data_IF_410383491394
#
_entry.id   IF_410383491394
#
_cell.length_a   1.000
_cell.length_b   1.000
_cell.length_c   1.000
_cell.angle_alpha   90.00
_cell.angle_beta   90.00
_cell.angle_gamma   90.00
#
_symmetry.space_group_name_H-M   'P 1'
#
loop_
_entity.id
_entity.type
_entity.pdbx_description
1 polymer ?
#
# COMPACT_ATOMS: atom_id res chain seq x y z
N UNK A 1 8.13 19.32 -0.64
CA UNK A 1 9.54 18.50 -0.58
C UNK A 1 10.87 19.21 -1.43
N UNK A 2 11.07 19.53 -2.43
CA UNK A 2 12.09 20.19 -2.88
C UNK A 2 12.72 20.84 -2.56
N UNK A 3 12.00 22.65 -2.43
CA UNK A 3 12.30 23.21 -1.91
C UNK A 3 12.68 23.31 -0.16
N UNK A 4 11.93 22.85 0.85
CA UNK A 4 12.27 22.39 2.04
C UNK A 4 13.22 22.06 2.82
N UNK A 5 13.31 20.54 1.32
CA UNK A 5 14.26 19.72 1.63
C UNK A 5 15.46 20.05 1.27
N UNK A 6 15.54 21.36 0.17
CA UNK A 6 17.08 21.26 -0.34
C UNK A 6 17.51 19.90 -1.28
N UNK A 7 16.40 19.39 -1.86
CA UNK A 7 16.49 18.13 -2.62
C UNK A 7 15.91 17.95 -3.87
N UNK A 8 16.85 17.75 -5.16
CA UNK A 8 16.31 17.32 -6.41
C UNK A 8 14.62 16.56 -6.21
N UNK A 9 13.97 16.61 -6.79
CA UNK A 9 12.49 15.73 -6.86
C UNK A 9 12.16 15.20 -8.03
N UNK A 10 12.13 14.08 -8.40
CA UNK A 10 11.45 13.78 -9.62
C UNK A 10 9.57 13.01 -9.44
N UNK A 11 8.98 13.97 -10.24
CA UNK A 11 7.80 13.19 -9.84
C UNK A 11 7.54 12.11 -11.11
N UNK A 12 7.03 10.95 -11.09
CA UNK A 12 7.09 10.15 -11.89
C UNK A 12 5.47 10.08 -12.54
N UNK A 13 5.54 10.34 -13.43
CA UNK A 13 4.10 10.51 -14.76
C UNK A 13 3.60 9.01 -14.92
N UNK A 14 3.19 7.99 -13.87
CA UNK A 14 3.07 6.69 -14.55
C UNK A 14 1.36 7.37 -14.76
N UNK A 15 1.42 5.98 -15.64
CA UNK A 15 -0.22 5.83 -16.17
C UNK A 15 -1.45 5.64 -14.92
N UNK A 16 -1.97 6.20 -14.96
CA UNK A 16 -3.53 6.13 -14.23
C UNK A 16 -4.21 4.74 -14.68
N UNK A 17 -4.72 4.37 -13.81
CA UNK A 17 -6.07 3.77 -14.23
C UNK A 17 -7.77 3.83 -14.22
N UNK A 18 -8.53 3.70 -14.54
CA UNK A 18 -8.41 2.74 -15.71
C UNK A 18 -7.66 2.41 -17.16
N UNK A 19 -7.24 3.54 -17.62
CA UNK A 19 -6.78 3.80 -19.32
C UNK A 19 -5.23 3.06 -19.25
N UNK A 20 -4.74 3.12 -18.12
CA UNK A 20 -3.35 1.77 -17.82
C UNK A 20 -3.42 1.20 -16.47
N UNK A 21 -4.43 0.07 -16.58
CA UNK A 21 -4.80 -1.05 -15.11
C UNK A 21 -2.86 -1.59 -15.02
N UNK A 22 -3.52 -1.86 -13.75
CA UNK A 22 -2.45 -2.70 -13.00
C UNK A 22 -2.00 -4.05 -13.95
N UNK A 23 -0.44 -4.53 -14.04
CA UNK A 23 0.40 -3.69 -13.40
C UNK A 23 1.44 -2.33 -13.53
N UNK A 24 0.94 -1.91 -14.77
CA UNK A 24 1.57 -0.46 -15.55
C UNK A 24 2.14 0.29 -14.71
N UNK A 25 1.43 1.03 -13.54
CA UNK A 25 2.20 1.88 -13.04
C UNK A 25 3.02 1.42 -12.07
N UNK A 26 3.03 0.47 -11.28
CA UNK A 26 4.21 0.06 -10.77
C UNK A 26 5.25 -0.17 -11.52
N UNK A 27 5.31 -0.82 -12.79
CA UNK A 27 6.57 -1.37 -13.81
C UNK A 27 7.02 -0.33 -14.16
N UNK A 28 6.30 0.73 -14.40
CA UNK A 28 7.06 2.62 -14.86
C UNK A 28 7.31 3.20 -13.47
N UNK A 29 6.86 3.18 -12.41
CA UNK A 29 7.35 3.85 -11.42
C UNK A 29 9.19 3.51 -10.92
N UNK A 30 9.19 1.74 -10.57
CA UNK A 30 10.22 0.76 -10.72
C UNK A 30 11.09 1.47 -12.10
N UNK A 31 10.76 1.22 -13.04
CA UNK A 31 11.67 1.64 -14.07
C UNK A 31 12.08 2.76 -13.99
N UNK A 32 11.56 3.71 -13.26
CA UNK A 32 12.19 5.56 -13.58
C UNK A 32 13.14 5.55 -12.29
N UNK A 33 12.65 4.41 -11.74
CA UNK A 33 13.16 4.57 -9.90
C UNK A 33 14.77 4.08 -10.22
N UNK A 34 15.01 2.65 -10.82
CA UNK A 34 15.86 1.99 -11.81
C UNK A 34 16.77 3.10 -12.47
N UNK A 35 16.27 3.68 -13.32
CA UNK A 35 16.59 4.55 -14.36
C UNK A 35 17.79 6.29 -13.31
N UNK A 36 16.80 6.47 -12.99
CA UNK A 36 17.59 7.74 -11.93
C UNK A 36 18.70 7.20 -10.95
N UNK A 37 18.34 5.95 -9.98
CA UNK A 37 19.37 5.43 -9.59
C UNK A 37 20.88 5.13 -10.35
N UNK A 38 20.74 4.95 -11.52
CA UNK A 38 21.48 4.85 -12.27
C UNK A 38 22.47 5.50 -13.25
N UNK A 39 21.80 7.01 -13.09
CA UNK A 39 21.78 7.89 -13.99
C UNK A 39 22.01 9.40 -12.62
N UNK A 40 21.54 9.04 -11.93
CA UNK A 40 21.52 10.46 -11.02
C UNK A 40 22.51 11.13 -11.04
N UNK A 41 23.97 11.12 -11.45
CA UNK A 41 25.11 11.55 -11.06
C UNK A 41 25.11 12.83 -12.48
N UNK A 42 24.45 12.16 -13.65
CA UNK A 42 24.18 13.29 -15.07
C UNK A 42 23.31 14.47 -14.54
N UNK A 43 22.69 14.41 -13.30
CA UNK A 43 21.49 15.40 -12.70
C UNK A 43 22.02 16.10 -11.43
N UNK A 44 22.83 15.63 -11.15
CA UNK A 44 23.79 16.06 -10.43
C UNK A 44 23.26 15.62 -8.72
N UNK A 45 22.62 14.68 -8.72
CA UNK A 45 22.45 13.74 -7.46
C UNK A 45 23.17 12.65 -7.15
N UNK A 46 23.56 12.90 -5.53
CA UNK A 46 23.98 12.19 -4.74
C UNK A 46 23.63 10.82 -4.88
N UNK A 47 24.17 10.04 -5.59
CA UNK A 47 23.77 8.51 -5.71
C UNK A 47 23.70 7.62 -4.09
N UNK A 48 23.98 8.28 -3.19
CA UNK A 48 24.23 7.89 -1.36
C UNK A 48 22.91 8.15 -0.80
N UNK A 49 22.05 9.34 -1.22
CA UNK A 49 21.31 10.01 -0.65
C UNK A 49 19.34 9.65 -1.07
N UNK A 50 20.07 8.36 -2.11
CA UNK A 50 18.25 8.51 -2.16
C UNK A 50 17.31 7.94 -1.52
N UNK A 51 16.15 8.86 -1.69
CA UNK A 51 14.78 8.62 -1.04
C UNK A 51 13.50 8.32 -2.13
N UNK A 52 13.08 7.33 -1.54
CA UNK A 52 11.53 6.88 -2.43
C UNK A 52 10.50 6.91 -1.71
N UNK A 53 9.33 7.98 -1.69
CA UNK A 53 8.68 8.93 -1.53
C UNK A 53 7.36 8.92 -1.86
N UNK A 54 6.05 8.42 -1.11
CA UNK A 54 4.86 8.38 -2.38
C UNK A 54 3.55 8.66 -1.16
N UNK A 55 2.41 8.73 -1.54
CA UNK A 55 1.12 9.24 -0.69
C UNK A 55 0.10 8.29 -1.32
N UNK A 56 -0.86 7.85 -0.30
CA UNK A 56 -1.63 6.82 -0.80
C UNK A 56 -0.79 5.41 -1.17
N UNK A 57 -1.72 5.72 -2.01
CA UNK A 57 -1.36 4.49 -3.22
C UNK A 57 0.06 4.85 -3.84
N UNK A 58 0.38 5.46 -3.89
CA UNK A 58 1.94 5.94 -4.23
C UNK A 58 2.84 5.50 -3.02
N UNK A 59 2.64 5.46 -1.79
CA UNK A 59 2.81 4.89 -0.64
C UNK A 59 3.27 3.34 -0.87
N UNK A 60 2.04 2.70 -1.45
CA UNK A 60 2.08 1.26 -1.66
C UNK A 60 3.48 1.01 -2.44
N UNK A 61 3.21 2.04 -3.76
CA UNK A 61 4.62 1.69 -5.32
C UNK A 61 6.14 2.29 -4.51
N UNK A 62 6.38 2.86 -3.61
CA UNK A 62 7.23 3.78 -2.52
C UNK A 62 7.72 2.20 -2.16
N UNK A 63 6.66 1.68 -1.32
CA UNK A 63 7.15 0.69 -0.09
C UNK A 63 7.98 -0.63 -1.15
N UNK A 64 6.88 -0.89 -2.04
CA UNK A 64 7.06 -2.40 -2.86
C UNK A 64 8.46 -2.06 -3.74
N UNK A 65 8.85 -0.93 -4.36
CA UNK A 65 9.98 -0.30 -5.03
C UNK A 65 11.53 -0.75 -3.83
N UNK A 66 11.22 -0.44 -2.66
CA UNK A 66 11.99 -0.20 -1.70
C UNK A 66 12.56 -1.97 -1.16
N UNK A 67 10.58 -2.56 -1.91
CA UNK A 67 11.37 -3.94 -1.13
C UNK A 67 12.07 -5.12 -2.27
N UNK A 68 11.64 -4.23 -3.22
CA UNK A 68 12.16 -5.14 -4.71
C UNK A 68 14.11 -5.03 -4.81
N UNK A 69 14.44 -3.27 -4.44
CA UNK A 69 15.81 -3.08 -4.67
C UNK A 69 16.69 -3.37 -3.39
N UNK A 70 15.87 -4.01 -2.12
CA UNK A 70 16.85 -4.09 -1.20
C UNK A 70 18.20 -5.01 -1.00
N UNK A 71 17.63 -5.82 -2.10
CA UNK A 71 19.00 -6.99 -2.50
C UNK A 71 19.65 -6.79 -4.39
N UNK A 72 19.47 -5.52 -4.91
CA UNK A 72 20.43 -5.45 -5.99
C UNK A 72 21.67 -4.48 -5.53
N UNK A 73 22.54 -5.47 -6.01
CA UNK A 73 23.64 -5.00 -5.55
C UNK A 73 24.30 -4.27 -6.51
N UNK A 74 24.01 -4.05 -7.75
CA UNK A 74 24.39 -2.77 -8.69
C UNK A 74 23.92 -1.60 -8.88
N UNK A 75 22.82 -1.48 -7.81
CA UNK A 75 22.15 -0.13 -7.51
C UNK A 75 22.75 0.63 -6.36
N UNK A 76 22.99 2.03 -6.71
CA UNK A 76 22.89 2.35 -4.92
C UNK A 76 21.64 2.00 -4.02
N UNK A 77 21.89 2.19 -2.94
CA UNK A 77 20.77 1.76 -1.84
C UNK A 77 19.93 2.80 -1.85
N UNK A 78 18.69 2.39 -1.31
CA UNK A 78 17.87 3.59 -0.88
C UNK A 78 18.17 3.72 0.52
N UNK A 79 18.41 5.04 0.65
CA UNK A 79 18.43 5.75 1.77
C UNK A 79 17.61 5.22 2.73
N UNK A 80 16.64 6.30 2.41
CA UNK A 80 15.22 5.99 3.25
C UNK A 80 14.17 5.74 2.20
N UNK A 81 12.80 5.34 3.04
CA UNK A 81 11.46 5.60 2.55
C UNK A 81 10.52 6.48 3.25
N UNK A 82 9.68 7.56 2.66
CA UNK A 82 8.97 8.34 3.25
C UNK A 82 7.50 8.15 2.89
N UNK A 83 6.66 7.69 3.52
CA UNK A 83 5.62 7.31 3.27
C UNK A 83 4.10 8.06 3.99
N UNK A 84 3.38 8.69 3.16
CA UNK A 84 2.51 9.76 3.63
C UNK A 84 1.25 8.65 3.64
N UNK A 85 0.37 8.52 4.56
CA UNK A 85 -0.84 8.17 4.34
C UNK A 85 -1.13 6.78 4.05
N UNK A 86 0.07 5.73 3.49
CA UNK A 86 -0.05 4.59 2.35
C UNK A 86 -0.92 4.03 2.91
N UNK A 87 -1.68 3.53 1.64
CA UNK A 87 -2.42 1.99 1.83
C UNK A 87 -1.19 0.74 1.71
N UNK A 88 -0.97 0.25 2.85
CA UNK A 88 0.36 -1.12 2.36
C UNK A 88 -0.80 -2.30 2.22
N UNK A 89 -1.75 -2.79 2.57
CA UNK A 89 -2.82 -4.05 2.88
C UNK A 89 -4.56 -3.67 2.20
N UNK A 90 -4.64 -4.48 0.82
CA UNK A 90 -5.78 -4.70 0.80
C UNK A 90 -7.11 -6.04 1.01
N UNK A 91 -6.01 -6.47 2.09
CA UNK A 91 -6.78 -7.52 2.66
C UNK A 91 -7.89 -7.11 3.76
N UNK A 92 -7.78 -6.42 4.68
CA UNK A 92 -9.16 -5.88 6.06
C UNK A 92 -9.43 -4.69 5.75
N UNK A 93 -10.17 -4.43 4.96
CA UNK A 93 -11.04 -3.29 4.62
C UNK A 93 -12.07 -2.47 6.04
N UNK A 94 -11.81 -3.49 7.14
CA UNK A 94 -12.73 -3.34 8.23
C UNK A 94 -11.80 -3.43 9.61
N UNK A 95 -10.59 -3.00 9.65
CA UNK A 95 -10.10 -2.37 10.61
C UNK A 95 -10.43 -1.01 11.42
N UNK A 96 -9.93 -0.81 12.23
CA UNK A 96 -10.50 0.25 13.33
C UNK A 96 -10.81 2.06 12.49
N UNK A 97 -9.65 2.30 11.76
CA UNK A 97 -9.37 3.60 11.04
C UNK A 97 -10.64 3.09 9.77
N UNK A 98 -10.96 2.17 8.77
CA UNK A 98 -11.84 1.60 8.35
C UNK A 98 -13.25 2.21 8.49
N UNK A 99 -13.54 2.13 9.55
CA UNK A 99 -15.07 1.55 10.40
C UNK A 99 -15.27 3.31 11.22
N UNK A 100 -14.52 4.09 11.61
CA UNK A 100 -14.18 5.21 12.33
C UNK A 100 -14.16 6.07 11.42
N UNK A 101 -13.07 6.19 10.59
CA UNK A 101 -13.50 7.20 9.31
C UNK A 101 -14.09 7.22 8.24
N UNK A 102 -15.08 5.98 8.58
CA UNK A 102 -16.00 5.80 6.90
C UNK A 102 -16.95 6.40 6.58
N UNK A 103 -16.64 7.59 6.96
CA UNK A 103 -17.64 9.12 6.81
C UNK A 103 -16.81 10.41 6.51
N UNK A 104 -15.48 10.08 6.47
CA UNK A 104 -14.64 11.33 6.14
C UNK A 104 -15.02 11.88 4.47
N UNK A 105 -14.98 13.12 4.71
CA UNK A 105 -15.43 13.68 3.26
C UNK A 105 -14.40 13.59 2.02
N UNK A 106 -12.88 13.24 2.16
CA UNK A 106 -12.09 12.93 0.97
C UNK A 106 -12.52 11.67 0.86
N UNK A 107 -12.25 10.46 1.55
CA UNK A 107 -11.98 9.25 1.15
C UNK A 107 -13.25 8.04 2.56
N UNK A 108 -14.17 7.42 2.04
CA UNK A 108 -14.80 6.96 3.00
C UNK A 108 -14.57 5.69 1.93
N UNK A 109 -15.10 4.26 2.86
CA UNK A 109 -14.95 2.63 2.61
C UNK A 109 -14.96 2.65 1.59
N UNK A 110 -16.40 2.62 0.91
CA UNK A 110 -17.00 2.88 -0.51
C UNK A 110 -15.93 2.62 -1.70
N UNK A 111 -15.46 3.88 -1.15
CA UNK A 111 -14.48 4.66 -2.34
C UNK A 111 -13.21 3.80 -1.95
N UNK A 112 -12.30 3.51 -1.12
CA UNK A 112 -11.36 2.64 -0.76
C UNK A 112 -11.41 1.34 -2.09
N UNK A 113 -12.82 0.48 -1.69
CA UNK A 113 -12.83 -0.44 -2.45
C UNK A 113 -13.43 -0.34 -3.67
N UNK A 114 -13.82 0.63 -4.45
CA UNK A 114 -14.28 0.75 -5.55
C UNK A 114 -12.76 1.17 -6.49
N UNK A 115 -11.87 1.99 -5.86
CA UNK A 115 -10.53 2.28 -6.33
C UNK A 115 -9.62 1.17 -6.52
N UNK A 116 -10.02 -0.07 -5.70
CA UNK A 116 -9.49 -1.35 -5.65
C UNK A 116 -9.85 -2.14 -7.15
N UNK A 117 -11.21 -1.80 -7.52
CA UNK A 117 -11.80 -2.54 -8.50
C UNK A 117 -11.15 -1.70 -9.95
N UNK A 118 -10.86 -0.51 -9.66
CA UNK A 118 -10.89 0.40 -11.04
C UNK A 118 -9.12 0.53 -11.04
N UNK A 119 -8.47 -0.15 -10.43
CA UNK A 119 -7.35 0.21 -10.50
C UNK A 119 -6.53 -1.71 -11.22
N UNK A 120 -7.43 -2.30 -10.19
CA UNK A 120 -7.52 -4.05 -11.65
C UNK A 120 -7.95 -4.35 -12.76
N UNK A 121 -8.84 -3.21 -13.14
CA UNK A 121 -9.66 -2.96 -14.43
C UNK A 121 -10.62 -4.28 -13.77
N UNK A 122 -11.38 -4.81 -12.80
CA UNK A 122 -12.01 -5.27 -12.11
C UNK A 122 -13.81 -4.60 -11.99
N UNK A 123 -14.93 -5.37 -11.99
CA UNK A 123 -16.11 -4.86 -11.73
C UNK A 123 -16.49 -4.47 -10.54
N UNK A 124 -17.40 -3.40 -10.19
CA UNK A 124 -17.20 -2.90 -9.13
C UNK A 124 -18.51 -3.70 -7.97
N UNK A 125 -18.94 -4.42 -9.35
CA UNK A 125 -20.25 -5.18 -7.98
C UNK A 125 -19.52 -6.14 -6.93
N UNK A 126 -18.36 -6.48 -6.72
CA UNK A 126 -17.66 -7.31 -5.87
C UNK A 126 -17.22 -5.71 -4.59
N UNK A 127 -17.62 -4.52 -4.85
CA UNK A 127 -17.09 -3.69 -3.75
C UNK A 127 -18.11 -3.96 -2.40
N UNK A 128 -19.50 -4.74 -2.07
CA UNK A 128 -19.82 -5.13 -0.65
C UNK A 128 -19.25 -6.27 -0.36
N UNK A 129 -18.74 -6.97 -1.27
CA UNK A 129 -17.93 -8.32 -0.33
C UNK A 129 -16.23 -7.90 -0.38
N UNK A 130 -16.09 -6.96 -1.28
CA UNK A 130 -14.55 -6.59 -0.44
C UNK A 130 -14.39 -6.33 0.65
N UNK A 131 -15.25 -5.13 1.03
CA UNK A 131 -15.93 -4.52 2.16
C UNK A 131 -15.70 -5.66 3.29
N UNK A 132 -16.44 -6.89 2.90
CA UNK A 132 -16.23 -7.99 4.17
C UNK A 132 -15.02 -8.73 4.38
N UNK A 133 -14.14 -8.47 3.32
CA UNK A 133 -12.81 -8.69 3.56
C UNK A 133 -13.23 -10.84 2.39
N UNK A 134 -14.27 -10.62 1.85
CA UNK A 134 -14.43 -12.11 1.30
C UNK A 134 -13.67 -12.68 0.67
N UNK A 135 -13.04 -11.99 -0.35
CA UNK A 135 -11.69 -12.40 -1.05
C UNK A 135 -10.68 -13.46 -0.13
N UNK A 136 -10.69 -13.15 1.19
CA UNK A 136 -9.62 -13.29 1.99
C UNK A 136 -9.31 -15.05 2.22
N UNK A 137 -8.52 -15.89 1.77
CA UNK A 137 -8.81 -17.25 2.52
C UNK A 137 -8.68 -17.39 4.09
N UNK A 138 -8.95 -18.16 4.70
CA UNK A 138 -9.38 -18.12 5.97
C UNK A 138 -7.68 -18.36 6.21
N UNK A 139 -6.71 -19.57 5.51
CA UNK A 139 -5.60 -19.77 5.77
C UNK A 139 -4.54 -18.68 5.52
N UNK A 140 -4.88 -17.84 4.61
CA UNK A 140 -4.55 -15.80 4.57
C UNK A 140 -4.27 -15.15 6.16
N UNK A 141 -5.59 -15.58 6.25
CA UNK A 141 -6.10 -14.38 7.51
C UNK A 141 -5.20 -15.37 9.06
N UNK A 142 -4.75 -16.31 9.06
CA UNK A 142 -3.98 -17.05 10.43
C UNK A 142 -2.87 -16.20 9.79
N UNK A 143 -2.23 -16.92 8.38
CA UNK A 143 -0.94 -15.91 8.41
C UNK A 143 -0.45 -15.18 9.13
N UNK A 144 -1.75 -13.73 8.48
CA UNK A 144 -0.64 -12.26 8.69
C UNK A 144 -1.80 -11.81 10.13
N UNK A 145 -2.34 -12.82 11.19
CA UNK A 145 -3.30 -12.42 12.30
C UNK A 145 -2.30 -11.61 13.06
N UNK A 146 -0.92 -11.62 13.24
CA UNK A 146 -0.53 -11.33 14.19
C UNK A 146 -0.13 -9.74 13.55
N UNK A 147 0.26 -9.60 12.38
CA UNK A 147 0.46 -8.13 12.11
C UNK A 147 -0.93 -7.58 12.16
N UNK A 148 -1.60 -8.03 11.09
CA UNK A 148 -3.16 -7.12 10.98
C UNK A 148 -4.38 -7.78 11.45
N UNK A 149 -4.57 -7.23 12.86
CA UNK A 149 -5.34 -7.65 13.64
C UNK A 149 -5.92 -6.79 14.54
N UNK A 150 -6.98 -5.96 14.90
CA UNK A 150 -7.05 -4.91 15.54
C UNK A 150 -6.45 -4.73 17.14
N UNK A 151 -6.62 -6.22 17.26
CA UNK A 151 -5.79 -6.06 18.89
C UNK A 151 -4.41 -5.73 18.41
N UNK A 152 -3.91 -5.89 17.84
CA UNK A 152 -2.29 -4.89 18.36
C UNK A 152 -2.71 -2.94 17.70
N UNK A 153 -3.90 -2.95 17.88
CA UNK A 153 -4.19 -1.24 18.07
C UNK A 153 -4.90 -0.96 19.18
N UNK A 154 -4.08 0.09 19.88
CA UNK A 154 -4.45 0.55 21.15
C UNK A 154 -5.67 0.96 21.25
N UNK A 155 -6.05 0.80 22.58
CA UNK A 155 -7.48 1.27 23.20
C UNK A 155 -8.05 2.59 22.53
N UNK A 156 -7.05 3.45 23.00
CA UNK A 156 -7.14 5.08 22.97
C UNK A 156 -7.83 5.24 21.03
N UNK A 157 -7.55 4.53 20.16
CA UNK A 157 -7.47 4.07 18.22
C UNK A 157 -8.59 3.64 18.32
N UNK A 158 -9.25 3.31 19.28
CA UNK A 158 -10.94 2.35 18.62
C UNK A 158 -12.19 3.53 19.13
N UNK A 159 -11.77 4.11 19.86
CA UNK A 159 -13.05 4.58 20.60
C UNK A 159 -14.24 5.43 20.29
N UNK A 160 -14.32 5.55 18.26
CA UNK A 160 -15.09 6.38 17.64
C UNK A 160 -16.04 5.14 16.83
N UNK A 161 -16.35 4.26 17.34
CA UNK A 161 -17.42 3.19 17.29
C UNK A 161 -16.92 2.00 16.46
N UNK A 162 -15.82 1.58 16.73
CA UNK A 162 -15.09 0.44 16.45
C UNK A 162 -16.09 -0.79 16.59
N UNK A 163 -16.26 -1.74 16.23
CA UNK A 163 -16.90 -3.17 16.46
C UNK A 163 -16.14 -4.30 15.54
N UNK A 164 -15.68 -4.95 16.32
CA UNK A 164 -14.48 -6.05 16.22
C UNK A 164 -15.82 -6.79 15.17
N UNK A 165 -15.07 -7.02 14.32
CA UNK A 165 -15.87 -8.17 12.71
C UNK A 165 -14.75 -9.43 13.12
N UNK A 166 -16.67 -10.42 13.66
CA UNK A 166 -16.15 -11.83 13.83
C UNK A 166 -15.77 -12.24 12.53
N UNK A 167 -14.52 -12.55 11.93
CA UNK A 167 -14.48 -12.81 10.82
C UNK A 167 -14.29 -14.35 10.74
N UNK A 168 -14.86 -15.27 11.72
CA UNK A 168 -15.12 -16.62 11.83
C UNK A 168 -16.87 -16.53 10.85
N UNK A 169 -17.13 -15.58 10.41
CA UNK A 169 -18.70 -15.44 9.62
C UNK A 169 -18.49 -14.67 8.47
N UNK A 170 -17.45 -14.51 7.87
CA UNK A 170 -17.05 -14.09 6.87
C UNK A 170 -17.00 -15.12 5.58
N UNK A 171 -17.86 -15.35 5.04
CA UNK A 171 -18.36 -16.32 3.96
C UNK A 171 -17.29 -15.87 2.86
N UNK A 172 -15.51 -16.58 3.15
CA UNK A 172 -15.28 -16.56 1.81
C UNK A 172 -16.10 -17.04 0.43
N UNK A 173 -15.36 -15.94 -0.58
CA UNK A 173 -16.01 -15.85 -2.00
C UNK A 173 -15.37 -17.14 -2.83
N UNK A 174 -15.15 -17.64 -3.57
CA UNK A 174 -14.01 -18.41 -4.23
C UNK A 174 -14.26 -17.45 -5.74
N UNK A 175 -15.25 -17.05 -6.20
CA UNK A 175 -14.95 -16.37 -7.73
C UNK A 175 -14.33 -15.11 -7.11
N UNK A 176 -15.37 -14.12 -5.96
CA UNK A 176 -14.72 -13.18 -5.54
C UNK A 176 -12.59 -13.41 -5.36
N UNK A 177 -12.32 -14.47 -5.13
CA UNK A 177 -11.27 -14.38 -4.50
C UNK A 177 -10.21 -14.81 -6.15
N UNK A 178 -10.56 -15.68 -6.96
CA UNK A 178 -9.94 -15.61 -8.44
C UNK A 178 -10.07 -14.02 -8.73
N UNK A 179 -11.32 -13.60 -8.82
CA UNK A 179 -10.77 -12.17 -9.20
C UNK A 179 -10.50 -11.07 -8.70
N UNK A 180 -10.29 -11.29 -7.54
CA UNK A 180 -9.54 -10.28 -6.90
C UNK A 180 -8.32 -10.48 -5.93
N UNK A 181 -7.20 -11.47 -5.85
CA UNK A 181 -6.33 -12.18 -6.19
C UNK A 181 -4.87 -11.61 -5.78
N UNK A 182 -5.12 -10.70 -6.75
CA UNK A 182 -4.29 -9.41 -7.06
C UNK A 182 -4.05 -8.80 -5.84
N UNK A 183 -5.18 -8.26 -4.67
CA UNK A 183 -5.36 -7.72 -4.07
C UNK A 183 -4.20 -7.84 -2.92
N UNK A 184 -3.95 -9.64 -2.63
CA UNK A 184 -3.32 -10.00 -1.65
C UNK A 184 -2.10 -10.35 -2.31
N UNK A 185 -1.57 -9.61 -3.02
CA UNK A 185 -0.27 -9.68 -3.94
C UNK A 185 0.63 -8.74 -2.97
N UNK A 186 1.57 -9.02 -2.84
CA UNK A 186 2.89 -8.07 -2.63
C UNK A 186 3.30 -6.72 -3.35
N UNK A 187 2.71 -6.49 -4.44
CA UNK A 187 2.53 -5.30 -5.51
C UNK A 187 1.53 -4.60 -4.83
N UNK A 188 0.00 -5.11 -4.58
CA UNK A 188 -0.71 -3.75 -3.74
C UNK A 188 -1.01 -4.34 -2.42
N UNK A 189 -0.30 -4.95 -1.95
CA UNK A 189 -0.12 -5.12 -0.63
C UNK A 189 1.13 -5.42 0.23
N UNK A 190 2.19 -4.58 0.16
CA UNK A 190 3.62 -5.08 0.72
C UNK A 190 3.31 -5.46 1.61
N UNK A 191 3.24 -5.11 2.82
CA UNK A 191 2.74 -5.19 4.28
C UNK A 191 2.84 -6.96 4.30
N UNK A 192 2.30 -7.91 3.14
CA UNK A 192 1.96 -9.36 2.82
C UNK A 192 3.76 -10.04 3.10
N UNK A 193 4.33 -9.05 2.89
CA UNK A 193 5.79 -9.73 2.33
C UNK A 193 5.95 -10.04 3.68
N UNK A 194 7.69 -11.17 3.82
CA UNK A 194 7.83 -11.89 4.58
C UNK A 194 8.62 -11.00 5.96
N UNK A 195 9.25 -11.46 6.56
CA UNK A 195 9.37 -10.51 7.67
C UNK A 195 10.90 -10.54 7.35
N UNK A 196 11.49 -11.39 6.57
CA UNK A 196 12.87 -11.28 6.25
C UNK A 196 13.26 -10.25 4.97
N UNK A 197 11.71 -10.09 4.30
CA UNK A 197 11.96 -8.81 3.51
C UNK A 197 11.63 -7.51 4.39
N UNK A 198 10.67 -7.52 4.93
CA UNK A 198 10.76 -6.13 6.00
C UNK A 198 11.57 -5.69 6.77
N UNK A 199 12.21 -6.48 7.18
CA UNK A 199 13.26 -6.28 8.30
C UNK A 199 14.46 -5.38 7.30
N UNK A 200 14.46 -6.03 6.04
CA UNK A 200 15.87 -5.21 5.38
C UNK A 200 15.56 -3.71 4.62
N UNK A 201 13.96 -3.43 4.66
CA UNK A 201 13.48 -2.00 4.42
C UNK A 201 14.60 -1.14 4.76
N UNK A 202 14.59 0.08 3.75
CA UNK A 202 15.17 1.30 4.78
C UNK A 202 14.95 1.92 5.66
N UNK A 203 15.74 3.06 6.33
CA UNK A 203 14.85 3.66 7.29
C UNK A 203 13.55 4.14 6.96
N UNK A 204 12.38 4.46 7.61
CA UNK A 204 10.86 4.77 7.24
C UNK A 204 10.81 5.77 8.03
N UNK A 205 10.09 6.79 7.42
CA UNK A 205 9.48 7.90 8.26
C UNK A 205 7.89 7.39 7.33
N UNK A 206 6.77 7.11 8.30
CA UNK A 206 5.51 7.13 8.32
C UNK A 206 4.49 8.49 9.05
N UNK A 207 3.72 9.30 8.32
CA UNK A 207 3.21 10.32 8.28
C UNK A 207 1.95 10.06 8.55
N UNK A 208 0.78 9.52 9.78
CA UNK A 208 -0.42 9.19 9.24
C UNK A 208 -1.62 10.30 9.83
N UNK A 209 -2.85 10.69 9.73
CA UNK A 209 -3.52 11.75 10.45
C UNK A 209 -4.63 11.23 11.09
N UNK A 210 -5.10 11.35 12.04
CA UNK A 210 -6.24 10.56 12.88
C UNK A 210 -7.36 10.52 12.50
N UNK A 211 -7.39 11.08 10.58
CA UNK A 211 -8.62 10.77 10.19
C UNK A 211 -8.32 10.14 8.67
N UNK A 212 -7.41 9.64 8.63
CA UNK A 212 -7.17 8.65 7.25
C UNK A 212 -7.91 7.55 7.29
N UNK A 213 -7.90 6.87 6.37
CA UNK A 213 -9.32 5.85 6.28
C UNK A 213 -7.77 4.30 6.19
N UNK A 214 -6.54 4.40 5.39
CA UNK A 214 -5.78 3.88 5.25
C UNK A 214 -4.37 3.39 6.01
#
# INVERSE_FOLDING_TARGET
MAKEGDATVVAVGYGLGPENPYPNQFTECLKAAVYLMKHGEDYGVDSSRIIISGDSCGGTLATRICQLLMDCRNLPKVHAQVLIYPELQAMNLSLPSYQQNCRSPFLWNKLVAYFCCRYLNKSTSFINDLLKSSHVPKATRVRYQKWLNANNIPEQFKVRGYTEQDHSLSNFNPQLHEEMKELLSENISPLLAEDAVVCKLPQTFLLTCEFDVL
#
